data_IF_737769203849
#
_entry.id   IF_737769203849
#
_cell.length_a   1.000
_cell.length_b   1.000
_cell.length_c   1.000
_cell.angle_alpha   90.00
_cell.angle_beta   90.00
_cell.angle_gamma   90.00
#
_symmetry.space_group_name_H-M   'P 1'
#
loop_
_entity.id
_entity.type
_entity.pdbx_description
1 polymer ?
#
# COMPACT_ATOMS: atom_id res chain seq x y z
N UNK A 1 32.13 -2.01 13.92
CA UNK A 1 32.43 -1.56 12.80
C UNK A 1 31.64 -1.62 11.16
N UNK A 2 31.57 -0.44 10.45
CA UNK A 2 30.68 -0.62 9.71
C UNK A 2 31.68 -1.55 8.27
N UNK A 3 30.94 -2.16 7.72
CA UNK A 3 31.87 -2.48 6.39
C UNK A 3 31.82 -1.08 5.51
N UNK A 4 33.24 -1.47 4.81
CA UNK A 4 33.43 -0.01 3.90
C UNK A 4 32.68 -0.48 2.62
N UNK A 5 31.57 0.26 2.09
CA UNK A 5 30.87 0.49 0.68
C UNK A 5 31.25 1.19 -0.10
N UNK A 6 31.52 1.17 -1.26
CA UNK A 6 31.43 2.64 -2.08
C UNK A 6 30.03 3.06 -2.83
N UNK A 7 29.96 4.35 -2.83
CA UNK A 7 28.71 4.82 -3.45
C UNK A 7 28.33 4.19 -4.94
N UNK A 8 29.46 3.77 -5.47
CA UNK A 8 28.87 3.34 -6.68
C UNK A 8 28.43 1.60 -6.51
N UNK A 9 28.74 1.09 -5.44
CA UNK A 9 28.37 -0.43 -4.98
C UNK A 9 26.75 0.29 -4.99
N UNK A 10 26.37 0.86 -4.08
CA UNK A 10 25.44 1.05 -3.35
C UNK A 10 24.33 2.26 -4.26
N UNK A 11 24.30 2.94 -5.18
CA UNK A 11 23.89 3.14 -6.66
C UNK A 11 23.53 2.23 -7.87
N UNK A 12 24.31 1.30 -7.94
CA UNK A 12 24.46 0.05 -8.45
C UNK A 12 23.28 -1.25 -8.24
N UNK A 13 23.47 -1.03 -6.87
CA UNK A 13 22.21 -1.88 -6.07
C UNK A 13 21.34 -1.58 -6.22
N UNK A 14 20.83 0.05 -5.91
CA UNK A 14 19.53 0.27 -5.88
C UNK A 14 18.67 0.45 -6.91
N UNK A 15 19.28 0.54 -8.18
CA UNK A 15 19.49 0.83 -9.76
C UNK A 15 18.88 -0.90 -10.16
N UNK A 16 19.81 -1.69 -9.94
CA UNK A 16 19.73 -3.09 -10.58
C UNK A 16 18.87 -3.32 -9.64
N UNK A 17 18.37 -3.56 -8.41
CA UNK A 17 16.95 -4.42 -7.55
C UNK A 17 15.83 -3.48 -8.09
N UNK A 18 15.64 -2.30 -8.54
CA UNK A 18 14.40 -1.50 -9.12
C UNK A 18 14.28 -1.85 -9.98
N UNK A 19 15.44 -1.77 -11.55
CA UNK A 19 15.44 -2.36 -13.00
C UNK A 19 14.43 -3.88 -12.86
N UNK A 20 15.00 -4.33 -11.92
CA UNK A 20 14.68 -6.07 -11.65
C UNK A 20 13.03 -6.46 -11.64
N UNK A 21 12.96 -5.78 -10.65
CA UNK A 21 11.34 -5.87 -10.20
C UNK A 21 10.30 -5.17 -11.29
N UNK A 22 10.61 -3.45 -11.61
CA UNK A 22 9.97 -2.84 -12.15
C UNK A 22 9.80 -3.86 -13.91
N UNK A 23 10.74 -4.48 -14.08
CA UNK A 23 10.40 -5.20 -15.34
C UNK A 23 9.49 -6.10 -15.41
N UNK A 24 9.37 -7.18 -14.36
CA UNK A 24 8.38 -8.00 -14.02
C UNK A 24 6.92 -7.24 -13.60
N UNK A 25 6.78 -5.84 -13.48
CA UNK A 25 5.70 -5.48 -13.36
C UNK A 25 5.21 -4.56 -14.29
N UNK A 26 6.02 -4.53 -15.49
CA UNK A 26 5.35 -3.68 -16.69
C UNK A 26 4.14 -4.10 -17.39
N UNK A 27 4.11 -5.69 -17.15
CA UNK A 27 2.70 -5.94 -17.35
C UNK A 27 2.31 -6.85 -16.07
N UNK A 28 1.19 -5.72 -15.75
CA UNK A 28 0.66 -6.31 -14.31
C UNK A 28 -0.93 -6.89 -14.86
N UNK A 29 -1.50 -7.77 -14.22
CA UNK A 29 -2.90 -7.73 -14.16
C UNK A 29 -3.70 -7.17 -13.50
N UNK A 30 -3.35 -6.46 -12.75
CA UNK A 30 -4.23 -5.31 -12.28
C UNK A 30 -3.10 -3.95 -11.81
N UNK A 31 -3.56 -3.11 -11.47
CA UNK A 31 -2.97 -1.49 -11.49
C UNK A 31 -3.99 -0.85 -10.48
N UNK A 32 -3.52 -0.85 -9.39
CA UNK A 32 -4.14 0.17 -8.23
C UNK A 32 -4.13 1.32 -8.44
N UNK A 33 -4.66 2.17 -8.36
CA UNK A 33 -4.35 3.79 -8.71
C UNK A 33 -4.60 4.30 -7.32
N UNK A 34 -3.82 4.69 -6.68
CA UNK A 34 -4.09 5.56 -5.48
C UNK A 34 -3.34 4.24 -4.02
N UNK A 35 -2.52 4.69 -3.56
CA UNK A 35 -2.07 3.91 -2.27
C UNK A 35 -2.33 4.20 -0.82
N UNK A 36 -4.34 4.78 -0.89
CA UNK A 36 -4.57 5.15 0.28
C UNK A 36 -5.24 3.70 1.10
N UNK A 37 -5.88 3.97 2.03
CA UNK A 37 -6.23 2.55 2.57
C UNK A 37 -7.29 1.45 1.86
N UNK A 38 -8.14 2.37 1.53
CA UNK A 38 -8.92 1.26 -0.11
C UNK A 38 -8.14 0.77 -0.91
N UNK A 39 -7.16 1.43 -1.31
CA UNK A 39 -5.90 0.96 -2.53
C UNK A 39 -5.60 -0.08 -1.29
N UNK A 40 -4.42 -0.25 -0.61
CA UNK A 40 -3.73 -0.57 0.13
C UNK A 40 -4.82 -1.81 -0.17
N UNK A 41 -5.76 -2.33 0.82
CA UNK A 41 -7.16 -3.49 0.64
C UNK A 41 -7.20 -3.72 -0.70
N UNK A 42 -7.25 -3.43 -1.56
CA UNK A 42 -8.23 -3.86 -3.01
C UNK A 42 -6.60 -4.68 -2.84
N UNK A 43 -5.44 -3.79 -3.27
CA UNK A 43 -4.21 -4.82 -3.55
C UNK A 43 -4.08 -5.59 -3.06
N UNK A 44 -4.05 -5.74 -1.98
CA UNK A 44 -3.80 -6.74 -1.08
C UNK A 44 -4.49 -8.09 -1.37
N UNK A 45 -5.62 -8.09 -1.62
CA UNK A 45 -6.78 -9.02 -1.50
C UNK A 45 -6.63 -9.77 -3.14
N UNK A 46 -6.48 -8.66 -3.96
CA UNK A 46 -6.19 -8.93 -5.18
C UNK A 46 -4.57 -9.59 -5.20
N UNK A 47 -3.18 -9.38 -5.12
CA UNK A 47 -2.43 -10.03 -4.47
C UNK A 47 -2.66 -11.41 -4.15
N UNK A 48 -3.25 -11.74 -3.06
CA UNK A 48 -4.04 -12.88 -2.10
C UNK A 48 -4.41 -13.68 -3.25
N UNK A 49 -4.83 -13.13 -4.25
CA UNK A 49 -5.77 -13.89 -4.50
C UNK A 49 -5.03 -14.31 -6.19
N UNK A 50 -3.87 -14.01 -6.10
CA UNK A 50 -2.70 -14.60 -7.20
C UNK A 50 -2.80 -13.70 -8.00
N UNK A 51 -2.93 -12.56 -8.40
CA UNK A 51 -2.89 -11.98 -9.56
C UNK A 51 -1.68 -10.82 -9.02
N UNK A 52 -1.21 -10.96 -10.18
CA UNK A 52 0.40 -9.52 -10.34
C UNK A 52 -0.64 -8.52 -10.24
N UNK A 53 -0.28 -7.63 -9.17
CA UNK A 53 -0.68 -6.31 -8.54
C UNK A 53 0.18 -5.28 -8.71
N UNK A 54 -0.11 -3.68 -9.26
CA UNK A 54 1.12 -2.98 -8.84
C UNK A 54 0.17 -1.64 -8.60
N UNK A 55 0.69 -1.16 -7.34
CA UNK A 55 -0.17 0.36 -6.81
C UNK A 55 0.96 1.22 -7.04
N UNK A 56 0.26 2.28 -7.90
CA UNK A 56 0.78 3.44 -8.32
C UNK A 56 0.66 4.59 -7.26
N UNK A 57 0.91 5.53 -6.86
CA UNK A 57 1.13 6.69 -6.25
C UNK A 57 2.00 7.77 -6.38
N UNK A 58 0.82 9.03 -6.28
CA UNK A 58 1.57 9.99 -6.37
C UNK A 58 2.28 10.58 -5.27
N UNK A 59 2.09 10.03 -4.07
CA UNK A 59 3.41 10.70 -2.61
C UNK A 59 4.59 10.18 -3.48
N UNK A 60 5.56 10.24 -1.97
CA UNK A 60 6.20 9.48 -1.89
C UNK A 60 6.30 8.26 -0.78
N UNK A 61 4.95 8.32 0.07
CA UNK A 61 4.42 7.70 0.59
C UNK A 61 3.20 6.75 0.45
N UNK A 62 2.67 5.84 1.16
CA UNK A 62 1.22 4.81 1.32
C UNK A 62 0.80 4.93 2.63
N UNK A 63 -0.75 4.82 2.59
CA UNK A 63 -1.45 4.74 3.66
C UNK A 63 -2.39 6.28 3.42
N UNK A 64 -2.15 6.91 3.14
CA UNK A 64 -2.95 8.26 2.99
C UNK A 64 -3.32 8.45 4.21
N UNK A 65 -4.94 9.30 4.72
CA UNK A 65 -5.27 10.07 5.47
C UNK A 65 -5.18 8.78 6.94
N UNK A 66 -4.53 7.47 7.05
CA UNK A 66 -4.91 6.49 7.80
C UNK A 66 -3.45 6.96 8.73
N UNK A 67 -3.00 7.91 8.23
CA UNK A 67 -1.25 8.09 8.92
C UNK A 67 -2.01 9.41 9.97
N UNK A 68 -2.66 10.65 9.28
CA UNK A 68 -3.39 11.38 10.48
C UNK A 68 -4.24 11.39 11.50
N UNK A 69 -5.23 10.04 10.87
CA UNK A 69 -6.63 9.89 11.70
C UNK A 69 -7.65 11.69 11.14
N UNK A 70 -8.63 11.00 11.87
CA UNK A 70 -9.89 12.03 11.93
C UNK A 70 -9.28 13.43 12.58
N UNK A 71 -9.35 14.70 11.87
CA UNK A 71 -8.94 15.90 12.60
C UNK A 71 -7.60 15.98 12.99
N UNK A 72 -6.58 15.43 12.09
CA UNK A 72 -5.20 15.24 12.12
C UNK A 72 -4.90 14.89 13.86
N UNK A 73 -6.20 14.16 14.76
CA UNK A 73 -5.45 13.64 16.02
C UNK A 73 -4.87 12.55 16.08
N UNK A 74 -4.35 11.87 15.05
CA UNK A 74 -3.75 10.34 14.86
C UNK A 74 -4.88 9.48 15.28
N UNK A 75 -6.46 9.83 15.62
CA UNK A 75 -7.22 8.83 15.93
C UNK A 75 -7.79 8.52 14.50
N UNK A 76 -8.41 7.03 14.32
CA UNK A 76 -9.23 6.60 13.00
C UNK A 76 -10.51 5.96 13.58
N UNK A 77 -11.86 6.40 13.07
CA UNK A 77 -13.01 5.97 13.38
C UNK A 77 -12.85 4.89 12.29
N UNK A 78 -13.87 3.90 12.33
CA UNK A 78 -14.25 2.56 11.69
C UNK A 78 -16.02 2.36 12.12
N UNK A 79 -16.62 1.71 11.05
CA UNK A 79 -17.88 1.12 11.41
C UNK A 79 -17.82 -0.21 11.26
N UNK A 80 -19.21 -0.83 11.83
CA UNK A 80 -19.07 -2.22 11.50
C UNK A 80 -19.52 -2.11 10.24
N UNK A 81 -18.96 -3.24 9.03
CA UNK A 81 -18.06 -4.48 9.67
C UNK A 81 -16.69 -4.05 9.61
N UNK A 82 -16.24 -3.08 9.74
CA UNK A 82 -14.98 -2.76 9.10
C UNK A 82 -13.86 -3.44 10.62
N UNK A 83 -14.29 -3.59 11.43
CA UNK A 83 -13.88 -4.49 12.77
C UNK A 83 -13.64 -5.83 12.03
N UNK A 84 -13.79 -6.35 11.44
CA UNK A 84 -13.48 -7.69 10.69
C UNK A 84 -11.99 -7.65 9.97
N UNK A 85 -11.70 -6.42 9.93
CA UNK A 85 -10.44 -6.14 9.12
C UNK A 85 -9.46 -5.90 9.90
N UNK A 86 -9.82 -5.10 10.76
CA UNK A 86 -9.25 -4.36 11.95
C UNK A 86 -8.79 -6.27 12.98
N UNK A 87 -9.05 -7.11 13.09
CA UNK A 87 -9.07 -7.94 13.81
C UNK A 87 -8.17 -9.11 12.79
N UNK A 88 -8.61 -8.80 11.56
CA UNK A 88 -7.39 -9.94 10.26
C UNK A 88 -6.41 -9.20 10.29
N UNK A 89 -5.95 -7.88 10.65
CA UNK A 89 -4.62 -7.42 10.60
C UNK A 89 -4.25 -6.88 12.15
N UNK A 90 -4.74 -7.50 13.37
CA UNK A 90 -4.28 -7.78 14.68
C UNK A 90 -4.11 -6.02 14.54
N UNK A 91 -5.05 -5.39 14.41
CA UNK A 91 -5.04 -3.77 14.70
C UNK A 91 -5.70 -3.66 16.24
N UNK A 92 -5.44 -2.88 16.96
CA UNK A 92 -5.63 -3.21 18.37
C UNK A 92 -6.61 -1.40 18.18
N UNK A 93 -8.00 -1.90 18.28
CA UNK A 93 -8.65 -0.87 18.73
C UNK A 93 -9.85 -1.26 19.86
N UNK A 94 -10.79 0.19 20.15
CA UNK A 94 -11.37 -0.41 21.19
C UNK A 94 -13.08 0.23 20.69
N UNK A 95 -14.46 -0.47 21.04
CA UNK A 95 -15.24 0.19 20.26
C UNK A 95 -15.75 1.51 21.85
N UNK A 96 -16.31 2.27 21.33
CA UNK A 96 -17.21 3.12 21.79
C UNK A 96 -18.20 3.59 22.01
N UNK A 97 -18.68 3.14 21.08
CA UNK A 97 -20.59 3.06 21.18
C UNK A 97 -20.77 1.70 19.87
N UNK A 98 -21.87 1.58 19.69
CA UNK A 98 -22.27 0.19 19.17
C UNK A 98 -21.81 0.30 17.81
N UNK A 99 -20.95 -0.55 17.29
CA UNK A 99 -20.47 -0.61 16.10
C UNK A 99 -19.74 0.39 15.54
N UNK A 100 -19.43 1.44 16.37
CA UNK A 100 -18.32 2.68 16.35
C UNK A 100 -16.73 2.15 17.18
N UNK A 101 -15.79 2.14 16.20
CA UNK A 101 -14.66 2.09 16.54
C UNK A 101 -13.51 2.89 16.37
N UNK A 102 -12.83 2.92 17.31
CA UNK A 102 -11.55 4.04 17.15
C UNK A 102 -10.06 3.04 17.20
N UNK A 103 -9.36 3.27 16.45
CA UNK A 103 -8.20 2.56 16.46
C UNK A 103 -7.10 4.01 16.59
N UNK A 104 -5.96 3.79 16.65
CA UNK A 104 -4.48 4.70 16.31
C UNK A 104 -3.89 4.56 15.01
N UNK A 105 -3.66 5.60 14.61
CA UNK A 105 -3.80 5.61 12.82
C UNK A 105 -2.47 5.35 12.49
N UNK A 106 -1.32 5.84 13.03
CA UNK A 106 -0.10 5.39 12.58
C UNK A 106 -0.15 3.74 12.83
N UNK A 107 -0.47 3.01 13.93
CA UNK A 107 -0.12 1.68 14.33
C UNK A 107 -1.19 1.04 12.97
N UNK A 108 -2.55 1.42 12.99
CA UNK A 108 -3.18 0.56 12.08
C UNK A 108 -2.79 0.94 10.46
N UNK A 109 -2.44 2.10 9.92
CA UNK A 109 -1.62 2.10 8.88
C UNK A 109 -0.29 1.58 8.60
N UNK A 110 0.69 1.25 9.60
CA UNK A 110 1.48 0.14 9.49
C UNK A 110 1.40 -1.11 9.12
N UNK A 111 0.44 -1.59 9.67
CA UNK A 111 0.05 -3.00 9.73
C UNK A 111 -0.44 -3.14 8.36
N UNK A 112 -1.53 -2.20 7.92
CA UNK A 112 -2.31 -2.39 6.81
C UNK A 112 -1.23 -2.39 5.77
N UNK A 113 0.11 -1.59 5.88
CA UNK A 113 0.84 -1.43 4.56
C UNK A 113 1.40 -2.62 4.84
N UNK A 114 2.14 -3.40 5.72
CA UNK A 114 3.27 -4.47 6.15
C UNK A 114 1.93 -5.38 5.29
N UNK A 115 1.14 -5.79 5.18
CA UNK A 115 0.18 -6.71 5.14
C UNK A 115 -0.29 -6.78 3.56
N UNK A 116 -0.03 -5.50 2.98
CA UNK A 116 -0.10 -5.15 1.48
C UNK A 116 1.22 -5.46 1.14
N UNK A 117 1.86 -5.45 1.43
CA UNK A 117 3.72 -5.93 1.34
C UNK A 117 3.42 -7.23 1.25
N UNK A 118 3.53 -7.94 2.25
CA UNK A 118 3.34 -9.48 2.34
C UNK A 118 2.40 -10.39 1.50
N UNK A 119 1.57 -9.71 1.29
CA UNK A 119 0.95 -10.21 -0.04
C UNK A 119 1.51 -10.47 -1.50
N UNK A 120 2.53 -10.17 -1.47
CA UNK A 120 3.47 -9.58 -2.94
C UNK A 120 2.96 -8.28 -3.84
N UNK A 121 1.97 -7.47 -3.70
CA UNK A 121 1.50 -6.43 -4.27
C UNK A 121 3.06 -5.61 -4.20
N UNK A 122 3.27 -4.98 -5.66
CA UNK A 122 4.11 -3.93 -5.74
C UNK A 122 3.80 -2.91 -5.84
N UNK A 123 4.58 -1.57 -5.20
CA UNK A 123 4.51 -0.31 -4.96
C UNK A 123 5.49 0.90 -5.48
N UNK A 124 4.99 1.61 -6.36
CA UNK A 124 5.20 2.41 -7.23
C UNK A 124 5.29 4.04 -6.87
N UNK A 125 5.94 4.33 -5.83
CA UNK A 125 5.86 6.02 -5.83
C UNK A 125 5.96 6.77 -6.56
N UNK A 126 5.26 8.33 -6.32
CA UNK A 126 6.36 9.37 -6.86
C UNK A 126 5.57 8.96 -8.53
N UNK A 127 4.61 8.38 -8.28
CA UNK A 127 4.27 8.10 -10.27
C UNK A 127 2.55 8.28 -9.74
N UNK A 128 2.23 9.42 -10.64
CA UNK A 128 0.84 10.37 -10.66
C UNK A 128 0.36 9.86 -12.34
N UNK A 129 -1.20 8.95 -11.87
CA UNK A 129 -2.17 8.45 -13.05
C UNK A 129 -2.64 10.11 -13.42
N UNK A 130 -2.59 9.92 -14.70
CA UNK A 130 -2.81 11.03 -15.71
C UNK A 130 -4.69 10.04 -16.60
N UNK A 131 -4.26 9.33 -17.07
CA UNK A 131 -5.36 9.10 -18.40
C UNK A 131 -5.10 7.43 -18.40
N UNK A 132 -5.81 6.63 -19.67
CA UNK A 132 -5.08 5.74 -19.68
C UNK A 132 -5.12 5.47 -21.19
N UNK A 133 -4.56 4.16 -22.11
CA UNK A 133 -4.59 4.34 -23.35
C UNK A 133 -5.59 2.92 -23.37
N UNK A 134 -6.92 3.09 -24.25
CA UNK A 134 -7.55 1.67 -24.38
C UNK A 134 -7.37 1.08 -25.63
N UNK A 135 -6.66 0.16 -25.43
CA UNK A 135 -6.71 -0.90 -26.86
C UNK A 135 -6.96 -2.58 -26.99
N UNK A 136 -7.55 -2.66 -28.28
CA UNK A 136 -8.01 -3.74 -28.30
C UNK A 136 -8.63 -4.76 -26.88
N UNK A 137 -9.40 -3.76 -26.23
CA UNK A 137 -10.24 -4.48 -25.05
C UNK A 137 -9.27 -4.63 -23.69
N UNK A 138 -8.25 -4.20 -24.21
CA UNK A 138 -7.19 -3.71 -22.69
C UNK A 138 -7.23 -2.20 -22.25
N UNK A 139 -6.49 -1.98 -20.55
CA UNK A 139 -5.76 -0.65 -20.68
C UNK A 139 -4.13 -1.02 -21.13
N UNK A 140 -3.22 -0.26 -21.40
CA UNK A 140 -2.15 0.37 -21.88
C UNK A 140 -1.61 1.23 -20.95
#
# INVERSE_FOLDING_TARGET
MFKKITESQISRAIVGEFTKWFNEYIVSDVIVVGGGPSGLIAARDLANAGLKTLIIESNNYIGGGFWIGGYFMNTLTFRAPADEILDELKIHYKEIEDGLFVADGPSACSKLISATCDSGAKILNLTKFDDVVHRNNRVE
#
